data_IF_456049831595
#
_entry.id   IF_456049831595
#
_cell.length_a   1.000
_cell.length_b   1.000
_cell.length_c   1.000
_cell.angle_alpha   90.00
_cell.angle_beta   90.00
_cell.angle_gamma   90.00
#
_symmetry.space_group_name_H-M   'P 1'
#
loop_
_entity.id
_entity.type
_entity.pdbx_description
1 polymer ?
#
# COMPACT_ATOMS: atom_id res chain seq x y z
N UNK A 1 -14.29 7.88 10.38
CA UNK A 1 -15.16 8.52 11.15
C UNK A 1 -15.02 8.36 12.33
N UNK A 2 -15.59 7.15 13.31
CA UNK A 2 -15.14 7.53 14.49
C UNK A 2 -14.14 8.13 15.22
N UNK A 3 -12.66 8.46 14.67
CA UNK A 3 -11.20 9.01 15.24
C UNK A 3 -11.66 10.20 14.85
N UNK A 4 -11.98 11.27 13.90
CA UNK A 4 -12.95 12.40 13.87
C UNK A 4 -13.57 13.09 14.51
N UNK A 5 -14.59 12.32 14.52
CA UNK A 5 -15.78 12.28 16.17
C UNK A 5 -15.37 12.39 17.61
N UNK A 6 -14.49 11.30 17.41
CA UNK A 6 -14.01 11.37 18.96
C UNK A 6 -12.97 12.20 18.97
N UNK A 7 -11.91 13.19 18.50
CA UNK A 7 -11.37 14.18 18.58
C UNK A 7 -11.97 15.75 18.64
N UNK A 8 -13.08 15.78 17.82
CA UNK A 8 -13.90 16.64 17.57
C UNK A 8 -15.07 16.69 18.94
N UNK A 9 -15.65 15.61 19.58
CA UNK A 9 -16.00 15.44 20.82
C UNK A 9 -15.13 16.00 22.02
N UNK A 10 -14.22 15.46 21.92
CA UNK A 10 -13.22 15.87 23.21
C UNK A 10 -12.78 17.11 23.56
N UNK A 11 -13.42 18.17 22.49
CA UNK A 11 -12.76 19.83 22.12
C UNK A 11 -13.61 20.39 23.34
N UNK A 12 -15.18 19.81 24.21
CA UNK A 12 -16.05 20.53 24.70
C UNK A 12 -15.71 19.72 25.86
N UNK A 13 -16.09 21.01 27.42
CA UNK A 13 -15.59 21.13 28.52
C UNK A 13 -16.32 19.98 29.46
N UNK A 14 -17.15 18.98 28.93
CA UNK A 14 -17.57 18.05 29.98
C UNK A 14 -17.29 16.71 29.49
N UNK A 15 -16.91 16.41 28.28
CA UNK A 15 -16.02 15.30 27.79
C UNK A 15 -14.72 14.61 28.18
N UNK A 16 -14.12 15.56 28.96
CA UNK A 16 -13.25 14.73 29.53
C UNK A 16 -13.16 14.38 30.67
N UNK A 17 -14.00 14.58 31.39
CA UNK A 17 -14.90 14.37 32.57
C UNK A 17 -15.91 12.84 32.53
N UNK A 18 -16.55 12.79 31.27
CA UNK A 18 -17.22 11.71 31.00
C UNK A 18 -16.08 10.49 30.70
N UNK A 19 -15.18 11.00 29.92
CA UNK A 19 -14.25 9.66 29.06
C UNK A 19 -13.37 9.14 30.63
N UNK A 20 -13.29 10.11 31.71
CA UNK A 20 -12.18 9.71 32.88
C UNK A 20 -13.00 8.36 33.96
N UNK A 21 -14.30 8.83 33.55
CA UNK A 21 -15.46 8.24 34.50
C UNK A 21 -15.75 7.08 33.52
N UNK A 22 -15.65 7.09 32.42
CA UNK A 22 -16.07 5.89 31.79
C UNK A 22 -15.05 4.75 31.36
N UNK A 23 -13.33 5.45 31.21
CA UNK A 23 -12.49 4.49 30.95
C UNK A 23 -11.17 4.34 32.40
N UNK A 24 -11.71 4.90 33.36
CA UNK A 24 -10.50 4.94 33.74
C UNK A 24 -9.17 5.63 33.99
N UNK A 25 -9.14 6.01 33.19
CA UNK A 25 -7.55 6.67 32.39
C UNK A 25 -7.48 7.93 33.17
N UNK A 26 -5.69 7.68 33.29
CA UNK A 26 -5.68 9.39 33.76
C UNK A 26 -5.63 10.30 32.27
N UNK A 27 -5.50 11.69 32.81
CA UNK A 27 -5.59 12.55 31.29
C UNK A 27 -4.06 12.17 30.89
N UNK A 28 -2.71 12.11 31.43
CA UNK A 28 -1.77 11.91 30.75
C UNK A 28 -1.78 10.82 29.47
N UNK A 29 -2.60 9.31 29.81
CA UNK A 29 -2.73 8.46 29.52
C UNK A 29 -3.61 8.91 28.14
N UNK A 30 -4.72 9.66 28.45
CA UNK A 30 -5.77 10.01 27.53
C UNK A 30 -5.04 10.69 26.24
N UNK A 31 -4.37 11.69 26.95
CA UNK A 31 -3.16 12.48 25.98
C UNK A 31 -2.47 11.76 24.92
N UNK A 32 -1.82 10.28 25.30
CA UNK A 32 -1.30 9.29 24.84
C UNK A 32 -2.05 8.82 23.75
N UNK A 33 -3.63 8.71 23.86
CA UNK A 33 -4.49 8.24 22.87
C UNK A 33 -4.65 9.13 21.71
N UNK A 34 -4.19 10.36 21.96
CA UNK A 34 -4.67 11.37 20.95
C UNK A 34 -5.90 11.92 21.45
N UNK A 35 -6.54 12.14 22.58
CA UNK A 35 -7.71 12.72 23.55
C UNK A 35 -6.90 13.70 24.04
N UNK A 36 -6.63 15.11 23.57
CA UNK A 36 -6.09 16.26 24.51
C UNK A 36 -6.75 17.34 23.61
N UNK A 37 -7.14 18.61 24.04
CA UNK A 37 -7.36 19.83 24.19
C UNK A 37 -6.44 20.45 23.33
N UNK A 38 -6.89 20.61 22.48
CA UNK A 38 -6.01 21.33 21.40
C UNK A 38 -6.19 22.71 21.20
N UNK A 39 -5.30 23.33 21.66
CA UNK A 39 -5.08 25.01 20.83
C UNK A 39 -5.49 24.85 19.18
N UNK A 40 -6.04 25.80 18.83
CA UNK A 40 -6.89 26.00 17.11
C UNK A 40 -5.32 25.97 16.23
N UNK A 41 -4.50 25.73 16.30
CA UNK A 41 -3.68 25.46 15.12
C UNK A 41 -2.64 24.15 15.62
N UNK A 42 -2.57 23.42 16.28
CA UNK A 42 -2.92 21.99 16.40
C UNK A 42 -3.57 21.31 16.54
N UNK A 43 -4.94 21.76 16.54
CA UNK A 43 -6.20 21.30 15.91
C UNK A 43 -6.70 20.94 14.58
N UNK A 44 -6.09 21.93 13.93
CA UNK A 44 -6.32 21.99 12.31
C UNK A 44 -5.68 20.73 12.05
N UNK A 45 -4.17 20.16 12.26
CA UNK A 45 -3.27 19.61 11.99
C UNK A 45 -3.64 18.17 12.70
N UNK A 46 -4.41 18.09 13.48
CA UNK A 46 -4.80 16.80 13.79
C UNK A 46 -6.46 16.48 13.46
N UNK A 47 -6.67 17.46 12.79
CA UNK A 47 -8.18 16.80 12.23
C UNK A 47 -7.80 17.03 11.10
N UNK A 48 -7.12 17.68 9.98
CA UNK A 48 -6.75 17.35 8.84
C UNK A 48 -5.82 16.07 8.29
N UNK A 49 -4.50 15.33 9.23
CA UNK A 49 -4.65 14.31 8.73
C UNK A 49 -4.97 12.86 8.73
N UNK A 50 -6.45 12.97 9.24
CA UNK A 50 -7.28 11.81 9.75
C UNK A 50 -8.05 12.15 8.45
N UNK A 51 -8.79 13.51 7.86
CA UNK A 51 -9.83 13.95 7.23
C UNK A 51 -8.68 13.38 5.62
N UNK A 52 -7.55 13.76 5.55
CA UNK A 52 -6.79 13.77 3.88
C UNK A 52 -7.39 12.51 3.79
N UNK A 53 -6.33 11.44 5.31
CA UNK A 53 -6.88 10.37 4.93
C UNK A 53 -8.06 9.34 4.50
N UNK A 54 -9.18 9.79 5.38
CA UNK A 54 -10.30 9.44 4.54
C UNK A 54 -10.99 9.89 3.53
N UNK A 55 -10.62 10.73 3.00
CA UNK A 55 -10.61 11.11 1.30
C UNK A 55 -9.53 10.65 0.83
N UNK A 56 -8.50 10.29 0.85
CA UNK A 56 -7.94 9.31 0.20
C UNK A 56 -8.72 7.76 0.21
N UNK A 57 -9.21 7.61 1.09
CA UNK A 57 -9.84 5.97 1.06
C UNK A 57 -11.21 6.04 0.21
N UNK A 58 -11.71 7.21 0.60
CA UNK A 58 -13.34 7.50 -0.46
C UNK A 58 -12.50 7.63 -1.48
N UNK A 59 -11.88 8.46 -2.51
CA UNK A 59 -11.25 8.35 -3.31
C UNK A 59 -10.74 6.78 -4.20
N UNK A 60 -10.00 5.97 -3.56
CA UNK A 60 -9.48 4.59 -3.44
C UNK A 60 -10.86 4.15 -4.07
N UNK A 61 -11.74 4.13 -2.86
CA UNK A 61 -12.88 2.92 -3.06
C UNK A 61 -14.02 3.22 -3.77
N UNK A 62 -14.08 4.41 -4.81
CA UNK A 62 -14.99 5.08 -5.04
C UNK A 62 -14.09 4.66 -7.21
N UNK A 63 -13.34 5.22 -7.17
CA UNK A 63 -12.56 5.37 -8.30
C UNK A 63 -11.64 4.28 -8.40
N UNK A 64 -11.11 3.71 -7.83
CA UNK A 64 -9.75 2.39 -7.97
C UNK A 64 -10.46 1.29 -7.31
N UNK A 65 -11.11 1.20 -7.21
CA UNK A 65 -11.47 -0.37 -6.44
C UNK A 65 -12.17 -1.17 -7.32
N UNK A 66 -12.94 -0.97 -7.97
CA UNK A 66 -13.72 -1.72 -9.20
C UNK A 66 -12.78 -1.85 -10.20
N UNK A 67 -11.45 -1.15 -10.65
CA UNK A 67 -10.76 -1.14 -11.78
C UNK A 67 -9.55 -2.43 -10.80
N UNK A 68 -9.05 -1.76 -10.09
CA UNK A 68 -7.97 -2.56 -9.27
C UNK A 68 -8.60 -4.24 -8.78
N UNK A 69 -9.74 -4.69 -8.70
CA UNK A 69 -10.20 -5.78 -8.15
C UNK A 69 -10.01 -6.24 -9.71
N UNK A 70 -10.72 -5.73 -10.64
CA UNK A 70 -10.61 -6.23 -11.92
C UNK A 70 -9.33 -6.90 -12.96
N UNK A 71 -8.14 -6.40 -12.58
CA UNK A 71 -6.89 -6.33 -12.73
C UNK A 71 -6.21 -7.23 -12.39
N UNK A 72 -6.32 -7.30 -10.90
CA UNK A 72 -5.87 -8.55 -9.94
C UNK A 72 -6.64 -10.04 -10.22
N UNK A 73 -7.84 -10.15 -10.72
CA UNK A 73 -8.52 -11.05 -10.83
C UNK A 73 -7.83 -12.10 -11.40
N UNK A 74 -7.38 -13.16 -10.94
CA UNK A 74 -6.88 -14.61 -11.61
C UNK A 74 -7.76 -15.45 -12.87
N UNK A 75 -9.18 -15.01 -12.90
CA UNK A 75 -10.16 -15.95 -13.56
C UNK A 75 -9.91 -15.31 -14.99
N UNK A 76 -9.59 -14.38 -15.05
CA UNK A 76 -9.02 -13.28 -16.62
C UNK A 76 -8.19 -14.22 -17.64
N UNK A 77 -6.85 -14.57 -16.33
CA UNK A 77 -5.80 -15.42 -17.28
C UNK A 77 -5.96 -16.98 -17.13
N UNK A 78 -7.43 -17.84 -17.01
CA UNK A 78 -7.22 -18.93 -17.24
C UNK A 78 -8.50 -19.45 -18.57
N UNK A 79 -7.79 -19.02 -19.86
CA UNK A 79 -9.28 -19.40 -21.10
C UNK A 79 -8.74 -20.77 -21.29
N UNK A 80 -8.17 -21.50 -20.83
CA UNK A 80 -7.67 -23.10 -21.43
C UNK A 80 -8.73 -24.22 -21.25
N UNK A 81 -8.87 -24.55 -19.86
CA UNK A 81 -9.95 -25.42 -19.58
C UNK A 81 -10.97 -26.22 -20.03
N UNK A 82 -12.26 -24.86 -20.33
CA UNK A 82 -13.56 -24.87 -20.08
C UNK A 82 -13.62 -24.56 -21.81
N UNK A 83 -13.45 -24.82 -22.59
CA UNK A 83 -13.86 -24.92 -23.82
C UNK A 83 -14.17 -25.73 -24.68
N UNK A 84 -14.12 -27.34 -24.07
CA UNK A 84 -14.66 -28.41 -24.48
C UNK A 84 -16.21 -29.52 -24.22
N UNK A 85 -16.88 -28.22 -23.84
CA UNK A 85 -18.33 -28.54 -23.39
C UNK A 85 -19.57 -27.81 -23.79
N UNK A 86 -19.70 -26.63 -25.01
CA UNK A 86 -20.49 -26.06 -25.34
C UNK A 86 -20.22 -25.70 -26.98
N UNK A 87 -19.67 -27.00 -27.85
CA UNK A 87 -20.10 -26.91 -29.09
C UNK A 87 -21.31 -28.35 -29.72
N UNK A 88 -22.23 -27.49 -29.37
CA UNK A 88 -23.57 -27.67 -29.86
C UNK A 88 -24.90 -26.76 -30.29
N UNK A 89 -25.32 -26.40 -31.12
CA UNK A 89 -26.69 -25.11 -31.43
C UNK A 89 -26.12 -23.73 -31.40
N UNK A 90 -25.97 -23.50 -32.68
CA UNK A 90 -26.66 -22.56 -33.39
C UNK A 90 -26.33 -22.44 -34.48
N UNK A 91 -26.39 -23.09 -36.12
CA UNK A 91 -25.73 -22.18 -36.71
C UNK A 91 -27.29 -22.01 -37.81
N UNK A 92 -27.25 -20.61 -38.13
CA UNK A 92 -27.96 -19.96 -39.41
C UNK A 92 -27.46 -18.65 -39.30
N UNK A 93 -26.70 -18.21 -40.53
CA UNK A 93 -27.03 -17.54 -41.98
C UNK A 93 -27.49 -16.23 -41.57
N UNK A 94 -26.79 -14.85 -41.91
CA UNK A 94 -27.12 -14.17 -43.50
C UNK A 94 -26.28 -13.46 -43.37
N UNK A 95 -25.83 -13.11 -44.30
CA UNK A 95 -25.44 -12.85 -45.70
C UNK A 95 -24.75 -10.81 -45.29
N UNK A 96 -23.82 -10.66 -46.16
CA UNK A 96 -23.10 -9.97 -46.23
C UNK A 96 -23.77 -8.16 -46.94
N UNK A 97 -23.09 -6.94 -46.73
CA UNK A 97 -23.14 -5.97 -47.44
C UNK A 97 -21.97 -4.80 -46.89
N UNK A 98 -21.34 -4.82 -48.49
CA UNK A 98 -19.96 -4.05 -48.21
C UNK A 98 -20.88 -2.49 -48.04
N UNK A 99 -20.21 -1.29 -47.72
CA UNK A 99 -19.91 0.38 -48.03
C UNK A 99 -18.67 0.62 -47.39
N UNK A 100 -17.70 0.70 -48.38
CA UNK A 100 -16.70 1.65 -48.52
C UNK A 100 -16.87 3.08 -48.41
N UNK A 101 -16.72 4.09 -46.99
CA UNK A 101 -16.91 5.48 -47.42
C UNK A 101 -15.57 6.05 -46.38
N UNK A 102 -14.80 6.40 -47.55
CA UNK A 102 -13.69 7.69 -47.46
C UNK A 102 -14.67 9.07 -47.81
N UNK A 103 -14.93 9.86 -46.83
CA UNK A 103 -15.30 11.40 -47.25
C UNK A 103 -14.70 11.90 -46.23
N UNK A 104 -13.23 12.80 -46.50
CA UNK A 104 -12.68 14.04 -45.53
C UNK A 104 -13.74 15.44 -45.94
N UNK A 105 -13.06 16.10 -45.34
CA UNK A 105 -13.37 17.66 -45.14
C UNK A 105 -14.27 18.05 -43.72
N UNK A 106 -13.60 18.29 -42.78
CA UNK A 106 -12.97 19.70 -42.19
C UNK A 106 -13.84 20.54 -41.44
N UNK A 107 -13.31 20.84 -40.23
CA UNK A 107 -13.64 21.51 -39.56
C UNK A 107 -12.50 22.35 -38.70
N UNK A 108 -11.56 23.52 -39.18
CA UNK A 108 -10.76 24.36 -38.69
C UNK A 108 -11.15 24.64 -36.78
N UNK A 109 -10.39 24.15 -35.91
CA UNK A 109 -10.33 25.32 -35.08
C UNK A 109 -8.65 25.61 -35.06
N UNK A 110 -7.98 26.17 -35.89
CA UNK A 110 -6.20 27.40 -35.38
C UNK A 110 -6.58 28.06 -34.53
N UNK A 111 -6.50 27.59 -33.20
CA UNK A 111 -5.43 28.26 -32.05
C UNK A 111 -4.11 28.39 -32.65
N UNK A 112 -3.45 29.35 -32.77
CA UNK A 112 -2.50 29.55 -33.01
C UNK A 112 -1.67 30.27 -31.94
N UNK A 113 -0.93 29.40 -31.40
CA UNK A 113 -0.10 29.59 -30.27
C UNK A 113 1.24 28.36 -30.55
N UNK A 114 2.26 29.65 -31.31
CA UNK A 114 3.50 28.69 -32.19
C UNK A 114 4.39 28.57 -30.51
N UNK A 115 5.47 27.54 -30.75
CA UNK A 115 6.16 27.73 -31.55
C UNK A 115 6.73 26.07 -32.38
N UNK A 116 6.40 25.98 -33.96
CA UNK A 116 6.70 24.59 -34.33
C UNK A 116 8.33 24.14 -33.76
N UNK A 117 9.26 25.24 -33.42
CA UNK A 117 10.03 24.64 -32.55
C UNK A 117 9.81 23.22 -31.88
N UNK A 118 9.37 23.78 -30.70
CA UNK A 118 8.58 22.88 -29.48
C UNK A 118 8.19 21.89 -30.01
N UNK A 119 7.13 22.21 -30.84
CA UNK A 119 6.79 20.85 -31.41
C UNK A 119 7.81 19.28 -32.19
N UNK A 120 8.94 19.95 -33.10
CA UNK A 120 9.92 19.22 -33.29
C UNK A 120 10.64 18.33 -31.97
N UNK A 121 10.91 19.24 -30.90
CA UNK A 121 11.56 18.86 -30.02
C UNK A 121 10.54 17.83 -29.45
N UNK A 122 9.35 18.16 -29.22
CA UNK A 122 8.64 17.05 -28.35
C UNK A 122 8.43 15.41 -29.31
N UNK A 123 8.55 15.90 -30.78
CA UNK A 123 7.96 14.62 -31.54
C UNK A 123 9.50 13.63 -31.28
N UNK A 124 10.56 14.70 -31.40
CA UNK A 124 11.93 13.93 -30.64
C UNK A 124 11.92 13.23 -29.67
N UNK A 125 11.28 13.74 -28.73
CA UNK A 125 11.37 13.40 -27.18
C UNK A 125 10.44 12.16 -26.92
N UNK A 126 9.02 12.26 -27.87
CA UNK A 126 8.43 10.95 -28.23
C UNK A 126 8.74 10.12 -28.67
N UNK A 127 9.61 9.93 -29.79
CA UNK A 127 10.09 9.08 -30.66
C UNK A 127 11.10 8.44 -29.26
N UNK A 128 11.50 9.12 -28.50
CA UNK A 128 12.89 8.87 -27.73
C UNK A 128 12.12 8.11 -26.66
N UNK A 129 11.09 8.19 -26.35
CA UNK A 129 10.63 8.05 -24.60
C UNK A 129 9.85 6.95 -25.07
N UNK A 130 9.02 6.60 -26.46
CA UNK A 130 8.30 5.38 -27.12
C UNK A 130 9.88 4.11 -27.06
N UNK A 131 10.90 4.77 -27.54
CA UNK A 131 11.91 3.85 -27.42
C UNK A 131 12.21 3.48 -26.07
N UNK A 132 12.43 4.35 -24.99
CA UNK A 132 13.04 4.08 -23.53
C UNK A 132 11.58 3.43 -23.12
N UNK A 133 10.50 3.23 -23.43
CA UNK A 133 9.45 2.95 -23.27
C UNK A 133 9.83 1.33 -23.15
N UNK A 134 10.26 1.23 -24.56
CA UNK A 134 10.65 -0.33 -25.06
C UNK A 134 11.22 -0.77 -24.07
N UNK A 135 12.56 -0.18 -24.36
CA UNK A 135 13.71 -0.80 -23.18
C UNK A 135 12.90 -0.68 -21.50
N UNK A 136 13.01 0.44 -21.14
CA UNK A 136 11.89 -0.13 -19.88
C UNK A 136 11.21 -0.94 -19.56
N UNK A 137 10.27 -1.64 -20.44
CA UNK A 137 9.64 -2.90 -20.40
C UNK A 137 10.28 -4.04 -19.95
N UNK A 138 11.86 -4.02 -21.62
CA UNK A 138 12.25 -5.06 -21.27
C UNK A 138 13.22 -5.47 -20.14
N UNK A 139 13.87 -4.39 -19.45
CA UNK A 139 14.04 -4.36 -17.93
C UNK A 139 13.31 -4.79 -16.73
N UNK A 140 11.94 -4.14 -17.18
CA UNK A 140 11.03 -4.08 -16.01
C UNK A 140 10.69 -6.00 -16.53
N UNK A 141 10.22 -6.50 -17.10
CA UNK A 141 10.24 -8.20 -17.26
C UNK A 141 11.60 -8.49 -16.66
N UNK A 142 12.90 -7.90 -17.04
CA UNK A 142 14.45 -8.89 -16.55
C UNK A 142 13.96 -8.54 -14.75
N UNK A 143 14.00 -7.09 -14.64
CA UNK A 143 13.72 -7.15 -12.72
C UNK A 143 12.50 -7.95 -12.42
N UNK A 144 11.11 -8.28 -13.42
CA UNK A 144 10.37 -9.24 -12.41
C UNK A 144 10.77 -10.59 -12.25
N UNK A 145 11.85 -10.95 -13.77
CA UNK A 145 12.10 -12.60 -13.19
C UNK A 145 13.40 -12.42 -12.62
N UNK A 146 14.39 -11.94 -12.13
CA UNK A 146 15.47 -11.61 -11.51
C UNK A 146 14.77 -11.68 -9.52
N UNK A 147 13.61 -10.95 -9.30
CA UNK A 147 13.35 -10.54 -8.34
C UNK A 147 12.01 -11.97 -7.97
N UNK A 148 11.55 -12.71 -9.14
CA UNK A 148 10.73 -14.23 -8.95
C UNK A 148 11.93 -15.34 -8.73
N UNK A 149 13.27 -14.92 -8.57
CA UNK A 149 14.10 -15.94 -8.71
C UNK A 149 14.80 -15.50 -7.30
N UNK A 150 14.64 -14.72 -6.69
CA UNK A 150 15.96 -14.29 -5.97
C UNK A 150 14.78 -13.86 -4.34
N UNK A 151 13.74 -13.46 -4.63
CA UNK A 151 12.93 -12.82 -3.47
C UNK A 151 13.21 -13.35 -2.34
N UNK A 152 13.64 -14.87 -2.25
CA UNK A 152 13.72 -15.37 -1.25
C UNK A 152 14.78 -15.08 -0.49
N UNK A 153 15.94 -15.08 -0.65
CA UNK A 153 17.57 -14.96 -0.54
C UNK A 153 17.23 -13.55 -0.43
N UNK A 154 16.51 -12.34 -0.96
CA UNK A 154 16.92 -10.76 -0.86
C UNK A 154 15.97 -10.87 1.26
N UNK A 155 15.36 -11.60 1.15
CA UNK A 155 14.01 -11.12 2.51
C UNK A 155 15.21 -11.64 3.71
N UNK A 156 15.78 -12.85 3.34
CA UNK A 156 16.17 -13.60 4.38
C UNK A 156 17.26 -12.57 4.95
N UNK A 157 18.38 -12.09 3.20
CA UNK A 157 19.54 -11.18 3.99
C UNK A 157 19.09 -9.78 4.49
N UNK A 158 17.96 -9.36 4.49
CA UNK A 158 17.43 -8.08 4.96
C UNK A 158 17.16 -8.36 6.17
N UNK A 159 16.45 -9.51 6.85
CA UNK A 159 15.89 -10.00 8.00
C UNK A 159 17.01 -10.24 8.89
N UNK A 160 17.84 -10.80 8.77
CA UNK A 160 19.54 -11.27 8.84
C UNK A 160 20.34 -9.55 9.34
N UNK A 161 20.70 -8.44 8.35
CA UNK A 161 20.45 -7.27 8.33
C UNK A 161 20.28 -6.72 9.69
N UNK A 162 18.79 -6.60 9.54
CA UNK A 162 17.82 -6.16 10.39
C UNK A 162 18.26 -6.50 12.13
N UNK A 163 18.09 -7.82 11.75
CA UNK A 163 18.50 -8.27 13.22
C UNK A 163 20.09 -7.92 14.22
N UNK A 164 20.91 -7.33 12.96
CA UNK A 164 22.08 -7.43 13.64
C UNK A 164 22.54 -5.47 13.94
N UNK A 165 21.50 -4.95 13.12
CA UNK A 165 21.73 -2.84 13.09
C UNK A 165 20.85 -3.16 15.12
N UNK A 166 19.96 -3.49 15.46
CA UNK A 166 19.29 -3.46 16.50
C UNK A 166 19.20 -5.29 17.32
N UNK A 167 20.49 -5.70 17.76
CA UNK A 167 20.20 -7.00 18.53
C UNK A 167 19.25 -6.52 19.44
N UNK A 168 18.61 -7.41 19.23
CA UNK A 168 17.02 -8.12 20.34
C UNK A 168 16.96 -9.36 20.43
N UNK A 169 16.44 -9.59 21.68
CA UNK A 169 16.25 -11.66 21.83
C UNK A 169 14.93 -11.44 20.72
N UNK A 170 13.90 -10.54 20.61
CA UNK A 170 12.68 -10.88 19.78
C UNK A 170 13.26 -10.60 18.24
N UNK A 171 14.24 -10.62 17.60
CA UNK A 171 14.98 -10.59 16.63
C UNK A 171 15.45 -11.72 15.96
N UNK A 172 16.05 -12.46 17.27
CA UNK A 172 16.91 -13.23 17.04
C UNK A 172 15.63 -14.60 16.87
N UNK A 173 14.65 -14.62 16.74
CA UNK A 173 13.60 -15.71 16.25
C UNK A 173 13.35 -15.24 14.60
N UNK A 174 13.48 -13.97 14.38
CA UNK A 174 13.50 -13.92 12.94
C UNK A 174 14.67 -14.67 12.28
N UNK A 175 16.13 -14.52 12.90
CA UNK A 175 17.24 -15.34 12.27
C UNK A 175 17.31 -16.61 12.08
N UNK A 176 16.93 -17.23 13.48
CA UNK A 176 16.24 -18.66 13.33
C UNK A 176 15.78 -18.99 12.48
N UNK A 177 14.18 -18.31 12.06
CA UNK A 177 12.79 -18.95 11.32
C UNK A 177 13.86 -18.81 10.27
N UNK A 178 14.66 -17.84 9.44
CA UNK A 178 15.32 -17.90 8.28
C UNK A 178 16.03 -18.27 7.93
N UNK A 179 17.15 -18.98 8.98
CA UNK A 179 18.03 -20.04 8.93
C UNK A 179 17.62 -21.13 8.78
N UNK A 180 16.76 -21.55 9.06
CA UNK A 180 16.10 -23.05 8.76
C UNK A 180 15.23 -23.19 7.59
N UNK A 181 14.78 -21.80 6.87
CA UNK A 181 13.94 -21.76 6.02
C UNK A 181 14.98 -22.07 4.62
N UNK A 182 16.15 -21.10 4.68
CA UNK A 182 16.78 -21.13 3.42
C UNK A 182 17.78 -22.33 3.44
N UNK A 183 17.83 -23.51 4.05
CA UNK A 183 18.19 -24.81 3.52
C UNK A 183 17.04 -25.69 3.16
N UNK A 184 15.40 -25.28 3.73
CA UNK A 184 14.49 -25.87 3.60
C UNK A 184 13.32 -25.61 2.80
N UNK A 185 13.64 -25.05 1.17
CA UNK A 185 12.65 -24.59 0.50
C UNK A 185 11.16 -24.99 0.51
N UNK A 186 10.93 -26.41 1.08
CA UNK A 186 9.67 -26.87 1.34
C UNK A 186 9.01 -25.53 2.53
N UNK A 187 9.81 -25.26 3.91
CA UNK A 187 9.68 -24.67 4.53
C UNK A 187 9.19 -23.06 4.10
N UNK A 188 10.04 -22.64 3.26
CA UNK A 188 10.20 -21.26 2.86
C UNK A 188 8.55 -20.30 2.98
N UNK A 189 7.13 -20.93 2.32
CA UNK A 189 6.48 -19.88 2.20
C UNK A 189 5.87 -19.98 3.80
N UNK A 190 5.46 -21.16 4.75
CA UNK A 190 5.36 -20.85 6.00
C UNK A 190 6.30 -19.90 6.61
N UNK A 191 7.46 -20.12 6.66
CA UNK A 191 8.19 -18.96 7.46
C UNK A 191 7.96 -17.56 7.08
N UNK A 192 8.01 -17.36 5.87
CA UNK A 192 7.55 -16.31 5.48
C UNK A 192 6.16 -15.62 6.01
N UNK A 193 5.32 -16.57 6.08
CA UNK A 193 3.46 -15.90 7.10
C UNK A 193 3.94 -16.06 8.02
N UNK A 194 4.69 -16.59 9.10
CA UNK A 194 5.20 -17.16 10.64
C UNK A 194 5.96 -15.33 10.76
N UNK A 195 7.12 -15.30 9.84
CA UNK A 195 7.62 -13.84 9.58
C UNK A 195 6.88 -12.61 9.64
N UNK A 196 6.14 -12.31 9.01
CA UNK A 196 5.18 -11.36 8.73
C UNK A 196 4.20 -11.06 9.68
N UNK A 197 3.85 -12.39 10.38
CA UNK A 197 3.14 -12.01 11.74
C UNK A 197 3.76 -11.52 12.62
N UNK A 198 4.95 -12.31 13.32
CA UNK A 198 6.18 -11.78 14.10
C UNK A 198 6.53 -10.50 14.00
N UNK A 199 6.99 -9.67 12.77
CA UNK A 199 6.99 -8.67 13.21
C UNK A 199 6.24 -7.73 13.42
N UNK A 200 4.79 -8.02 12.52
CA UNK A 200 3.76 -7.41 12.82
C UNK A 200 3.30 -7.22 14.45
N UNK A 201 3.59 -8.39 15.39
CA UNK A 201 3.47 -8.44 16.60
C UNK A 201 5.10 -7.68 17.06
N UNK A 202 6.03 -7.46 16.71
CA UNK A 202 7.30 -6.61 17.07
C UNK A 202 6.71 -5.14 16.71
N UNK A 203 6.45 -4.99 15.67
CA UNK A 203 5.89 -3.54 15.50
C UNK A 203 4.73 -2.89 16.44
N UNK A 204 3.42 -3.91 16.53
CA UNK A 204 2.83 -3.33 17.72
C UNK A 204 2.87 -3.21 19.18
N UNK A 205 4.06 -4.27 19.31
CA UNK A 205 4.75 -3.79 20.80
C UNK A 205 5.91 -2.65 20.85
N UNK A 206 6.42 -2.42 19.83
CA UNK A 206 7.25 -1.01 19.52
C UNK A 206 6.22 0.18 19.99
N UNK A 207 5.20 0.10 19.09
CA UNK A 207 4.37 1.16 19.11
C UNK A 207 3.80 1.51 20.63
N UNK A 208 3.12 0.32 21.25
CA UNK A 208 2.49 0.71 22.23
C UNK A 208 4.11 0.65 23.42
N UNK A 209 4.65 0.45 23.56
CA UNK A 209 6.07 0.66 24.12
C UNK A 209 6.15 2.33 24.30
N UNK A 210 6.09 2.93 23.35
CA UNK A 210 6.40 4.49 23.54
C UNK A 210 5.06 4.94 24.12
N UNK A 211 3.93 4.42 24.10
CA UNK A 211 3.17 5.08 25.25
C UNK A 211 3.49 5.47 26.72
N UNK A 212 3.05 6.92 27.02
CA UNK A 212 3.40 7.22 28.19
C UNK A 212 2.96 6.34 29.64
N UNK A 213 2.05 5.34 29.20
CA UNK A 213 1.80 4.77 30.10
C UNK A 213 2.73 3.77 30.90
N UNK A 214 3.85 3.55 29.87
CA UNK A 214 5.01 2.60 30.18
C UNK A 214 5.58 3.00 30.90
N UNK A 215 6.53 3.65 32.19
CA UNK A 215 7.36 4.23 32.38
C UNK A 215 8.52 3.13 32.77
N UNK A 216 9.76 3.66 32.61
CA UNK A 216 10.66 2.67 32.02
C UNK A 216 11.58 2.73 33.73
N UNK A 217 11.53 3.94 34.41
CA UNK A 217 12.58 4.18 35.64
C UNK A 217 11.46 3.54 36.68
N UNK A 218 10.23 3.04 36.31
CA UNK A 218 9.61 1.97 37.62
C UNK A 218 10.19 0.77 37.59
N UNK A 219 10.55 0.19 36.42
CA UNK A 219 10.73 -1.52 35.99
C UNK A 219 12.51 -1.45 35.88
N UNK A 220 13.61 -0.24 36.20
CA UNK A 220 14.47 0.29 36.00
C UNK A 220 15.14 -0.52 37.66
N UNK A 221 16.18 -1.65 37.39
CA UNK A 221 16.98 -1.55 38.36
C UNK A 221 18.48 -1.74 38.41
N UNK A 222 18.65 -0.35 39.21
CA UNK A 222 20.09 -0.45 39.34
C UNK A 222 21.49 -1.07 40.02
N UNK A 223 21.71 -1.76 39.25
CA UNK A 223 23.31 -2.92 39.84
C UNK A 223 24.10 -1.75 40.07
N UNK A 224 23.98 -1.81 41.81
CA UNK A 224 25.17 -1.20 41.87
C UNK A 224 26.12 -1.92 42.36
N UNK A 225 27.31 -2.18 41.69
CA UNK A 225 28.70 -2.99 41.82
C UNK A 225 29.12 -2.96 43.43
#
# INVERSE_FOLDING_TARGET
>A
MLVLISIYTYQFEDFPGYWRNFTGFTEEQLAAVGLETFALSELFSSILIPGFFLLACILQLHYFHKPFMRITDMEHITPIHKKKSVERTEQTDFEEEELVTNMEEESEDEVELTPSKWGLVMDRILVLSRRFSDNLTKVQVFIWRLLELHIFKTVAFFSVWVSLEEPSVMNLVLVVLWSLAMPFSRFGPMASCLSTAWVCVIIMCKMLYQLSVVNPAEYSSNCSL
#
